data_IF_661677548230
#
_entry.id   IF_661677548230
#
_cell.length_a   1.000
_cell.length_b   1.000
_cell.length_c   1.000
_cell.angle_alpha   90.00
_cell.angle_beta   90.00
_cell.angle_gamma   90.00
#
_symmetry.space_group_name_H-M   'P 1'
#
loop_
_entity.id
_entity.type
_entity.pdbx_description
1 polymer ?
#
# COMPACT_ATOMS: atom_id res chain seq x y z
N UNK A 1 -73.87 10.44 -5.54
CA UNK A 1 -72.66 10.45 -6.95
C UNK A 1 -71.36 10.28 -6.45
N UNK A 2 -71.21 11.13 -5.43
CA UNK A 2 -69.90 11.60 -4.65
C UNK A 2 -68.71 10.57 -3.99
N UNK A 3 -69.59 9.35 -3.55
CA UNK A 3 -68.25 8.42 -2.45
C UNK A 3 -67.70 7.60 -3.78
N UNK A 4 -68.46 7.18 -4.33
CA UNK A 4 -67.93 6.30 -5.63
C UNK A 4 -66.32 6.91 -6.86
N UNK A 5 -66.52 8.25 -6.95
CA UNK A 5 -65.49 9.38 -7.48
C UNK A 5 -64.34 9.41 -6.05
N UNK A 6 -64.47 9.25 -4.69
CA UNK A 6 -63.80 9.62 -3.95
C UNK A 6 -63.36 8.55 -3.65
N UNK A 7 -63.59 7.12 -3.50
CA UNK A 7 -62.92 6.43 -3.35
C UNK A 7 -62.09 5.80 -4.87
N UNK A 8 -62.41 6.31 -6.40
CA UNK A 8 -61.87 6.04 -6.65
C UNK A 8 -60.21 7.04 -6.77
N UNK A 9 -60.52 8.26 -6.76
CA UNK A 9 -59.63 8.82 -6.09
C UNK A 9 -58.18 8.92 -5.47
N UNK A 10 -58.70 8.13 -4.07
CA UNK A 10 -58.00 7.20 -2.98
C UNK A 10 -57.55 6.40 -3.48
N UNK A 11 -58.16 5.54 -4.29
CA UNK A 11 -57.13 3.97 -5.09
C UNK A 11 -55.71 5.17 -5.82
N UNK A 12 -55.94 5.92 -6.64
CA UNK A 12 -55.70 6.55 -7.53
C UNK A 12 -54.18 7.47 -6.66
N UNK A 13 -54.60 7.71 -5.64
CA UNK A 13 -53.54 8.04 -4.66
C UNK A 13 -52.73 7.46 -3.80
N UNK A 14 -52.80 6.15 -3.51
CA UNK A 14 -52.26 5.23 -2.59
C UNK A 14 -51.25 4.74 -4.12
N UNK A 15 -51.70 4.45 -5.34
CA UNK A 15 -50.42 4.21 -6.10
C UNK A 15 -49.41 4.87 -6.26
N UNK A 16 -50.20 6.11 -6.44
CA UNK A 16 -49.02 7.48 -6.86
C UNK A 16 -48.00 7.35 -5.50
N UNK A 17 -48.83 7.94 -4.19
CA UNK A 17 -47.70 7.24 -3.04
C UNK A 17 -46.57 6.31 -3.49
N UNK A 18 -47.21 4.76 -3.29
CA UNK A 18 -46.52 3.74 -3.69
C UNK A 18 -45.18 3.73 -4.10
N UNK A 19 -45.38 4.27 -5.53
CA UNK A 19 -44.48 4.36 -6.93
C UNK A 19 -43.58 6.12 -6.41
N UNK A 20 -43.87 6.80 -5.61
CA UNK A 20 -43.10 7.99 -5.13
C UNK A 20 -41.84 7.18 -4.19
N UNK A 21 -42.68 6.24 -2.80
CA UNK A 21 -42.24 6.00 -2.15
C UNK A 21 -41.01 4.62 -2.66
N UNK A 22 -41.40 3.87 -3.54
CA UNK A 22 -40.15 3.28 -4.12
C UNK A 22 -39.43 4.04 -4.96
N UNK A 23 -39.58 4.88 -5.47
CA UNK A 23 -37.93 5.52 -6.36
C UNK A 23 -37.20 5.92 -5.21
N UNK A 24 -37.70 6.62 -3.74
CA UNK A 24 -37.05 7.54 -2.97
C UNK A 24 -36.39 6.02 -2.36
N UNK A 25 -37.21 4.73 -1.92
CA UNK A 25 -36.42 3.71 -1.31
C UNK A 25 -35.25 3.29 -2.66
N UNK A 26 -35.97 3.27 -3.53
CA UNK A 26 -34.56 2.84 -4.62
C UNK A 26 -33.14 3.77 -4.82
N UNK A 27 -33.81 5.01 -4.72
CA UNK A 27 -32.43 6.13 -4.43
C UNK A 27 -31.70 6.09 -3.00
N UNK A 28 -32.43 5.55 -1.77
CA UNK A 28 -31.81 5.52 -0.77
C UNK A 28 -30.80 4.05 -0.55
N UNK A 29 -31.47 3.00 -1.25
CA UNK A 29 -30.51 1.52 -1.56
C UNK A 29 -29.13 1.99 -2.47
N UNK A 30 -29.76 2.63 -3.70
CA UNK A 30 -28.89 2.65 -4.87
C UNK A 30 -27.99 3.83 -4.44
N UNK A 31 -28.05 4.80 -3.26
CA UNK A 31 -27.14 5.79 -3.15
C UNK A 31 -25.92 5.02 -2.26
N UNK A 32 -24.89 4.54 -3.17
CA UNK A 32 -23.86 4.17 -2.78
C UNK A 32 -22.51 5.25 -2.09
N UNK A 33 -22.68 4.43 -0.80
CA UNK A 33 -22.06 5.59 0.15
C UNK A 33 -20.46 5.81 0.25
N UNK A 34 -19.90 5.38 -1.22
CA UNK A 34 -18.87 4.75 -1.28
C UNK A 34 -18.24 6.48 -1.45
N UNK A 35 -17.25 7.71 -0.53
CA UNK A 35 -16.93 8.42 -0.67
C UNK A 35 -16.15 8.72 -2.17
N UNK A 36 -16.88 9.20 -2.92
CA UNK A 36 -16.26 9.75 -4.39
C UNK A 36 -15.52 11.29 -4.08
N UNK A 37 -13.90 10.49 -3.53
CA UNK A 37 -12.83 11.78 -3.57
C UNK A 37 -12.87 12.27 -5.05
N UNK A 38 -13.00 13.36 -5.47
CA UNK A 38 -13.00 13.84 -6.75
C UNK A 38 -11.04 14.08 -6.59
N UNK A 39 -10.41 13.57 -7.45
CA UNK A 39 -8.98 13.20 -7.58
C UNK A 39 -8.63 13.96 -9.26
N UNK A 40 -7.48 14.41 -8.55
CA UNK A 40 -6.89 14.84 -10.17
C UNK A 40 -6.44 13.82 -10.67
N UNK A 41 -6.74 14.13 -12.49
CA UNK A 41 -6.43 13.05 -13.79
C UNK A 41 -4.87 12.35 -13.28
N UNK A 42 -3.43 13.45 -12.85
CA UNK A 42 -2.68 12.88 -12.58
C UNK A 42 -2.68 11.67 -11.71
N UNK A 43 -3.28 12.18 -10.17
CA UNK A 43 -3.35 11.70 -8.98
C UNK A 43 -3.83 10.19 -9.42
N UNK A 44 -5.35 10.45 -10.14
CA UNK A 44 -5.84 9.17 -10.74
C UNK A 44 -5.12 8.02 -11.63
N UNK A 45 -4.17 8.56 -12.46
CA UNK A 45 -2.83 7.60 -13.22
C UNK A 45 -1.81 6.86 -12.40
N UNK A 46 -1.99 7.74 -11.16
CA UNK A 46 -0.59 7.14 -10.17
C UNK A 46 -0.69 6.28 -9.52
N UNK A 47 -2.42 6.11 -9.12
CA UNK A 47 -3.20 5.27 -8.54
C UNK A 47 -3.23 3.87 -9.23
N UNK A 48 -3.82 4.03 -10.51
CA UNK A 48 -4.13 2.76 -10.71
C UNK A 48 -2.76 2.36 -11.27
N UNK A 49 -2.01 2.89 -11.45
CA UNK A 49 -0.37 2.39 -12.09
C UNK A 49 -0.08 1.92 -10.38
N UNK A 50 -0.02 2.27 -9.36
CA UNK A 50 0.45 1.26 -8.15
C UNK A 50 -0.91 0.36 -7.67
N UNK A 51 -2.47 0.39 -8.03
CA UNK A 51 -3.11 -0.22 -8.21
C UNK A 51 -2.19 -2.09 -7.85
N UNK A 52 -1.71 -2.15 -8.52
CA UNK A 52 -1.38 -4.04 -8.65
C UNK A 52 -0.32 -3.75 -7.38
N UNK A 53 0.23 -3.17 -7.32
CA UNK A 53 1.40 -3.43 -6.19
C UNK A 53 0.99 -3.32 -5.09
N UNK A 54 -0.01 -2.52 -4.84
CA UNK A 54 -0.78 -2.47 -3.20
C UNK A 54 -2.06 -3.57 -3.23
N UNK A 55 -2.70 -4.42 -3.91
CA UNK A 55 -2.98 -5.40 -3.84
C UNK A 55 -2.11 -6.99 -3.51
N UNK A 56 -1.00 -6.77 -4.17
CA UNK A 56 -0.03 -7.67 -3.71
C UNK A 56 0.73 -7.82 -2.05
N UNK A 57 0.53 -6.35 -1.70
CA UNK A 57 0.74 -5.91 -0.69
C UNK A 57 -0.05 -6.38 0.47
N UNK A 58 -1.09 -5.96 0.30
CA UNK A 58 -2.08 -6.10 0.83
C UNK A 58 -2.36 -7.95 1.45
N UNK A 59 -2.60 -8.62 0.69
CA UNK A 59 -2.38 -10.00 0.27
C UNK A 59 -1.33 -10.58 1.15
N UNK A 60 -0.32 -9.91 0.81
CA UNK A 60 0.73 -10.64 1.87
C UNK A 60 0.77 -9.90 3.28
N UNK A 61 0.43 -8.70 3.34
CA UNK A 61 0.03 -8.69 4.80
C UNK A 61 -1.17 -9.18 5.33
N UNK A 62 -1.87 -9.67 4.81
CA UNK A 62 -3.49 -10.32 5.51
C UNK A 62 -3.37 -11.68 5.92
N UNK A 63 -3.17 -12.43 4.49
CA UNK A 63 -2.56 -13.88 4.42
C UNK A 63 -1.35 -14.54 4.30
N UNK A 64 -0.73 -14.13 4.54
CA UNK A 64 1.07 -14.64 5.45
C UNK A 64 0.41 -15.28 6.50
N UNK A 65 1.28 -16.58 6.58
CA UNK A 65 1.15 -17.29 8.04
C UNK A 65 1.97 -16.61 8.88
N UNK A 66 2.50 -15.49 8.77
CA UNK A 66 3.48 -15.23 9.70
C UNK A 66 3.30 -12.96 9.48
N UNK A 67 3.07 -12.55 10.86
CA UNK A 67 2.84 -11.24 10.40
C UNK A 67 3.99 -10.21 9.82
N UNK A 68 4.18 -9.74 8.85
CA UNK A 68 5.48 -9.39 7.73
C UNK A 68 5.25 -7.86 8.27
N UNK A 69 6.65 -7.82 8.23
CA UNK A 69 7.06 -5.88 8.40
C UNK A 69 7.06 -5.01 7.14
N UNK A 70 6.09 -4.20 7.33
CA UNK A 70 5.31 -3.00 6.03
C UNK A 70 6.50 -2.37 5.71
N UNK A 71 7.21 -1.85 6.14
CA UNK A 71 8.35 -1.33 6.19
C UNK A 71 9.52 -1.71 5.18
N UNK A 72 9.71 -3.03 5.52
CA UNK A 72 10.57 -4.33 5.04
C UNK A 72 10.01 -4.79 3.67
N UNK A 73 8.99 -5.06 3.62
CA UNK A 73 7.95 -5.32 2.21
C UNK A 73 8.45 -3.90 1.45
N UNK A 74 8.07 -2.45 1.76
CA UNK A 74 8.30 -1.38 0.94
C UNK A 74 9.67 -1.18 0.22
N UNK A 75 11.03 -1.44 1.15
CA UNK A 75 11.96 -1.68 1.54
C UNK A 75 12.69 -2.65 -0.30
N UNK A 76 11.88 -3.67 0.17
CA UNK A 76 11.74 -4.77 -0.92
C UNK A 76 11.49 -4.73 -2.31
N UNK A 77 10.12 -3.85 -2.40
CA UNK A 77 9.69 -3.16 -3.52
C UNK A 77 10.64 -2.29 -4.26
N UNK A 78 11.31 -1.26 -3.57
CA UNK A 78 12.21 -0.03 -3.79
C UNK A 78 13.43 -1.06 -4.56
N UNK A 79 13.86 -1.94 -3.71
CA UNK A 79 14.94 -2.58 -4.31
C UNK A 79 15.12 -3.62 -5.42
N UNK A 80 14.04 -4.21 -5.27
CA UNK A 80 13.21 -5.05 -6.72
C UNK A 80 13.68 -3.69 -7.93
N UNK A 81 12.72 -2.96 -7.79
CA UNK A 81 12.55 -2.04 -8.76
C UNK A 81 14.24 -1.27 -9.44
N UNK A 82 15.07 -1.27 -8.64
CA UNK A 82 16.40 -0.63 -8.84
C UNK A 82 17.15 -2.04 -9.45
N UNK A 83 17.06 -3.37 -9.40
CA UNK A 83 17.20 -4.30 -10.25
C UNK A 83 17.26 -4.52 -11.89
N UNK A 84 16.28 -3.17 -12.48
CA UNK A 84 15.68 -3.72 -13.74
C UNK A 84 16.91 -3.10 -14.74
N UNK A 85 17.20 -1.87 -14.31
CA UNK A 85 18.48 -0.93 -14.69
C UNK A 85 19.96 -2.01 -15.37
N UNK A 86 19.78 -2.86 -14.21
CA UNK A 86 21.06 -3.80 -14.42
C UNK A 86 22.63 -3.24 -14.22
N UNK A 87 22.19 -1.95 -13.55
CA UNK A 87 23.65 -0.97 -13.09
C UNK A 87 24.03 -1.48 -11.64
N UNK A 88 25.29 -1.90 -11.48
CA UNK A 88 25.80 -2.23 -9.46
C UNK A 88 25.34 -0.81 -8.98
N UNK A 89 25.58 0.01 -9.52
CA UNK A 89 25.91 1.72 -8.77
C UNK A 89 24.03 2.10 -8.42
N UNK A 90 23.23 1.35 -8.88
CA UNK A 90 22.12 2.08 -8.88
C UNK A 90 21.55 1.21 -7.52
N UNK A 91 21.51 1.53 -6.16
CA UNK A 91 20.72 0.51 -5.57
C UNK A 91 19.95 2.17 -4.42
N UNK A 92 19.94 1.72 -3.23
CA UNK A 92 19.09 2.70 -2.21
C UNK A 92 19.27 2.19 -0.85
N UNK A 93 20.03 3.62 -0.50
CA UNK A 93 20.43 3.41 1.39
C UNK A 93 19.53 3.83 2.05
N UNK A 94 18.73 2.89 3.13
CA UNK A 94 18.25 3.65 4.75
C UNK A 94 19.24 4.30 5.16
N UNK A 95 18.43 5.05 6.03
CA UNK A 95 19.60 6.26 6.87
C UNK A 95 20.17 5.33 7.85
N UNK A 96 20.26 3.97 8.59
CA UNK A 96 21.35 3.27 9.10
C UNK A 96 22.17 2.75 7.88
N UNK A 97 22.24 2.59 7.14
CA UNK A 97 22.97 1.93 6.24
C UNK A 97 23.75 3.18 5.47
N UNK A 98 23.48 4.51 4.77
CA UNK A 98 23.93 5.59 5.07
C UNK A 98 25.17 5.98 6.04
N UNK A 99 24.43 5.77 7.11
CA UNK A 99 25.10 5.97 8.59
C UNK A 99 26.37 5.07 8.46
N UNK A 100 26.47 4.00 8.75
CA UNK A 100 27.00 3.12 8.56
C UNK A 100 28.89 3.33 7.56
N UNK A 101 28.08 3.38 6.14
CA UNK A 101 28.76 4.16 5.12
C UNK A 101 29.89 5.32 5.70
N UNK A 102 28.53 6.00 6.24
CA UNK A 102 29.75 7.35 6.33
C UNK A 102 30.85 6.92 7.30
N UNK A 103 30.15 6.05 8.46
CA UNK A 103 31.60 5.45 9.74
C UNK A 103 32.47 5.01 9.21
N UNK A 104 32.23 4.21 7.95
CA UNK A 104 33.09 3.64 7.32
C UNK A 104 34.00 4.15 6.59
N UNK A 105 33.42 5.39 5.51
CA UNK A 105 34.30 6.29 5.04
C UNK A 105 35.07 7.02 5.70
N UNK A 106 34.25 7.70 6.53
CA UNK A 106 34.87 8.99 7.77
C UNK A 106 36.22 8.24 8.89
N UNK A 107 36.69 6.98 7.98
CA UNK A 107 37.76 6.45 8.37
C UNK A 107 37.81 5.86 10.35
N UNK A 108 36.79 6.05 10.93
CA UNK A 108 36.20 5.18 12.10
C UNK A 108 35.73 3.83 11.77
N UNK A 109 37.11 3.09 11.82
CA UNK A 109 37.80 1.85 11.46
C UNK A 109 37.51 0.70 13.11
N UNK A 110 36.36 0.73 13.24
CA UNK A 110 36.51 -0.35 15.00
C UNK A 110 36.98 -1.69 14.53
N UNK A 111 38.54 -1.60 14.01
CA UNK A 111 38.99 -3.26 14.25
C UNK A 111 38.96 -3.44 15.59
N UNK A 112 39.47 -4.51 16.07
CA UNK A 112 39.91 -4.81 17.13
C UNK A 112 41.29 -4.37 17.51
N UNK A 113 41.69 -3.90 16.84
CA UNK A 113 43.44 -3.67 16.96
C UNK A 113 44.21 -4.68 17.19
N UNK A 114 43.92 -5.31 16.50
CA UNK A 114 45.22 -6.55 16.27
C UNK A 114 45.48 -7.31 14.81
N UNK A 115 46.82 -7.28 15.14
CA UNK A 115 48.15 -7.64 14.20
C UNK A 115 47.88 -9.24 13.74
N UNK A 116 47.46 -9.91 13.07
CA UNK A 116 47.29 -11.04 12.51
C UNK A 116 48.92 -11.34 12.13
N UNK A 117 49.45 -12.31 12.10
CA UNK A 117 50.36 -12.59 11.63
C UNK A 117 50.24 -14.48 11.25
N UNK A 118 51.00 -14.84 10.15
CA UNK A 118 50.46 -15.83 10.06
C UNK A 118 51.95 -17.04 10.43
N UNK A 119 52.07 -17.82 11.11
CA UNK A 119 53.55 -18.42 11.44
C UNK A 119 53.96 -19.30 10.50
N UNK A 120 54.90 -20.11 10.77
CA UNK A 120 55.64 -20.83 9.56
C UNK A 120 54.45 -21.67 9.40
N UNK A 121 54.24 -22.27 10.51
CA UNK A 121 53.55 -23.80 10.50
C UNK A 121 51.34 -23.50 9.65
N UNK A 122 51.35 -22.55 9.41
CA UNK A 122 49.77 -22.10 8.76
C UNK A 122 48.95 -21.91 9.33
N UNK A 123 49.11 -21.40 11.05
CA UNK A 123 48.44 -21.18 11.74
C UNK A 123 48.00 -19.46 11.97
N UNK A 124 47.37 -19.08 12.32
CA UNK A 124 46.88 -17.27 12.61
C UNK A 124 47.44 -17.46 13.61
N UNK A 125 48.43 -16.41 14.13
CA UNK A 125 48.45 -16.07 15.71
C UNK A 125 48.21 -14.32 15.95
N UNK A 126 47.62 -13.59 16.86
CA UNK A 126 47.74 -12.48 16.91
C UNK A 126 48.80 -11.59 18.13
N UNK A 127 49.47 -10.40 17.36
CA UNK A 127 50.45 -10.25 17.53
C UNK A 127 49.98 -8.88 18.90
#
# INVERSE_FOLDING_TARGET
>A
MKKKHVAAFAAVWTVVVAAVVGVWCTLALAGSNAPTRLVSQSDYDMIERYRRLEEVRSSLANEYYIPLDDDALMLGAIRGMLTVPDDPYTFYYTAEEMQRSNESSEGVYHGVGMVVQMTEDGSIEIV
#
